data_IF_513075888164
#
_entry.id   IF_513075888164
#
_cell.length_a   1.000
_cell.length_b   1.000
_cell.length_c   1.000
_cell.angle_alpha   90.00
_cell.angle_beta   90.00
_cell.angle_gamma   90.00
#
_symmetry.space_group_name_H-M   'P 1'
#
loop_
_entity.id
_entity.type
_entity.pdbx_description
1 polymer ?
#
# COMPACT_ATOMS: atom_id res chain seq x y z
N UNK A 1 7.51 -15.65 -13.91
CA UNK A 1 6.84 -14.76 -12.95
C UNK A 1 6.78 -13.92 -14.41
N UNK A 2 7.33 -13.90 -15.48
CA UNK A 2 6.51 -13.11 -16.45
C UNK A 2 4.97 -12.53 -16.89
N UNK A 3 4.21 -13.58 -16.70
CA UNK A 3 2.70 -13.39 -16.77
C UNK A 3 1.99 -12.07 -16.10
N UNK A 4 2.32 -12.04 -15.00
CA UNK A 4 1.87 -11.04 -14.24
C UNK A 4 2.42 -9.87 -14.65
N UNK A 5 3.90 -9.44 -14.65
CA UNK A 5 4.23 -8.38 -15.01
C UNK A 5 4.08 -7.16 -15.97
N UNK A 6 3.31 -5.59 -15.42
CA UNK A 6 3.11 -4.79 -16.35
C UNK A 6 1.31 -5.47 -16.05
N UNK A 7 0.35 -6.58 -15.48
CA UNK A 7 -0.71 -6.73 -15.24
C UNK A 7 -1.23 -6.26 -14.31
N UNK A 8 -0.39 -6.50 -13.37
CA UNK A 8 -0.98 -6.57 -11.46
C UNK A 8 -0.37 -4.61 -11.12
N UNK A 9 -0.59 -4.25 -10.26
CA UNK A 9 -0.09 -3.39 -9.13
C UNK A 9 -1.12 -3.79 -7.91
N UNK A 10 -0.20 -3.12 -6.65
CA UNK A 10 -0.60 -2.87 -5.50
C UNK A 10 -0.75 -1.76 -5.06
N UNK A 11 -1.87 -1.47 -4.63
CA UNK A 11 -1.75 0.00 -4.12
C UNK A 11 -2.14 0.10 -2.99
N UNK A 12 -1.17 0.77 -1.88
CA UNK A 12 -0.88 0.43 -0.37
C UNK A 12 -1.00 2.30 -0.06
N UNK A 13 -2.37 2.16 0.77
CA UNK A 13 -2.63 3.89 1.14
C UNK A 13 -2.29 3.40 2.73
N UNK A 14 -1.31 4.66 3.33
CA UNK A 14 -1.23 4.35 4.97
C UNK A 14 -1.24 6.09 5.14
N UNK A 15 -2.58 6.41 5.23
CA UNK A 15 -3.08 7.95 6.03
C UNK A 15 -1.60 7.84 7.23
N UNK A 16 -1.23 9.11 7.31
CA UNK A 16 -0.74 9.14 8.38
C UNK A 16 -0.97 9.28 9.69
N UNK A 17 -0.91 8.49 11.15
CA UNK A 17 -1.44 8.05 11.55
C UNK A 17 -0.25 9.01 13.05
N UNK A 18 -0.62 9.24 14.32
CA UNK A 18 0.28 9.32 15.62
C UNK A 18 1.88 9.77 14.87
N UNK A 19 2.40 10.32 14.38
CA UNK A 19 3.85 10.30 13.47
C UNK A 19 4.38 11.14 14.26
N UNK A 20 3.90 11.21 15.93
CA UNK A 20 5.18 11.73 16.66
C UNK A 20 5.29 10.23 17.52
N UNK A 21 4.95 9.53 17.35
CA UNK A 21 5.35 8.59 18.15
C UNK A 21 7.01 7.54 17.69
N UNK A 22 7.90 7.32 18.21
CA UNK A 22 9.18 6.54 17.28
C UNK A 22 8.90 5.54 16.74
N UNK A 23 8.16 4.40 17.68
CA UNK A 23 7.84 3.01 16.72
C UNK A 23 6.70 2.89 15.55
N UNK A 24 5.81 4.69 15.18
CA UNK A 24 5.21 4.96 13.69
C UNK A 24 5.93 5.10 13.01
N UNK A 25 6.99 6.02 13.16
CA UNK A 25 8.28 6.84 12.28
C UNK A 25 8.92 5.72 11.66
N UNK A 26 9.37 4.57 12.80
CA UNK A 26 10.33 3.42 12.14
C UNK A 26 9.55 2.10 11.53
N UNK A 27 8.24 2.13 11.17
CA UNK A 27 7.34 1.47 10.86
C UNK A 27 7.28 1.80 9.46
N UNK A 28 7.05 3.29 9.48
CA UNK A 28 7.09 4.13 7.85
C UNK A 28 8.46 3.92 7.29
N UNK A 29 9.40 4.01 8.26
CA UNK A 29 10.58 3.87 7.83
C UNK A 29 10.92 2.59 6.29
N UNK A 30 10.40 1.95 7.40
CA UNK A 30 10.53 -0.06 6.98
C UNK A 30 10.26 -0.65 5.84
N UNK A 31 8.40 0.27 5.84
CA UNK A 31 7.42 0.27 4.65
C UNK A 31 7.91 0.80 3.85
N UNK A 32 8.56 1.76 3.76
CA UNK A 32 9.37 2.93 2.43
C UNK A 32 10.03 2.26 1.89
N UNK A 33 11.00 1.45 2.67
CA UNK A 33 12.35 0.86 2.03
C UNK A 33 11.75 -0.30 1.91
N UNK A 34 11.18 -0.98 2.03
CA UNK A 34 10.39 -2.31 1.84
C UNK A 34 9.69 -2.33 -0.04
N UNK A 35 8.90 -1.42 -0.36
CA UNK A 35 8.37 -0.73 -0.99
C UNK A 35 9.20 -0.16 -2.51
N UNK A 36 10.61 0.49 -1.87
CA UNK A 36 11.80 0.68 -2.47
C UNK A 36 12.12 -0.18 -2.97
N UNK A 37 12.48 -1.68 -2.05
CA UNK A 37 12.92 -2.55 -2.77
C UNK A 37 12.22 -3.50 -3.58
N UNK A 38 11.09 -3.71 -3.48
CA UNK A 38 9.82 -4.48 -4.27
C UNK A 38 10.00 -3.95 -5.64
N UNK A 39 10.19 -2.54 -5.48
CA UNK A 39 9.69 -1.47 -6.84
C UNK A 39 11.02 -1.98 -7.77
N UNK A 40 12.34 -1.63 -7.10
CA UNK A 40 13.91 -1.68 -7.59
C UNK A 40 13.84 -3.16 -8.34
N UNK A 41 13.70 -3.99 -7.55
CA UNK A 41 13.52 -5.61 -8.26
C UNK A 41 12.82 -5.86 -9.54
N UNK A 42 11.61 -5.61 -9.20
CA UNK A 42 10.58 -5.92 -10.25
C UNK A 42 10.18 -5.25 -10.94
N UNK A 43 10.04 -3.83 -10.54
CA UNK A 43 9.81 -2.57 -11.65
C UNK A 43 10.33 -2.52 -13.18
N UNK A 44 9.57 -1.79 -14.00
CA UNK A 44 10.18 -1.35 -15.12
C UNK A 44 9.98 0.29 -15.37
N UNK A 45 10.48 0.67 -16.29
CA UNK A 45 9.98 2.42 -16.57
C UNK A 45 9.07 3.16 -16.91
N UNK A 46 8.46 1.52 -17.25
CA UNK A 46 6.62 1.92 -17.64
C UNK A 46 6.17 1.83 -16.57
N UNK A 47 6.64 0.84 -15.58
CA UNK A 47 5.32 0.37 -15.16
C UNK A 47 5.92 -0.27 -13.01
N UNK A 48 5.34 0.36 -12.43
CA UNK A 48 5.69 0.25 -10.39
C UNK A 48 4.59 -0.80 -10.02
N UNK A 49 5.35 -1.87 -9.73
CA UNK A 49 4.39 -2.32 -8.90
C UNK A 49 3.74 -2.21 -6.99
N UNK A 50 3.90 -1.84 -6.98
CA UNK A 50 3.78 -1.16 -5.91
C UNK A 50 3.48 0.92 -5.60
N UNK A 51 2.83 0.22 -6.19
CA UNK A 51 2.16 2.21 -5.30
C UNK A 51 1.91 2.40 -4.01
N UNK A 52 2.53 3.00 -2.93
CA UNK A 52 2.21 3.79 -1.72
C UNK A 52 2.74 5.49 -1.48
N UNK A 53 1.46 5.18 -0.72
CA UNK A 53 0.85 6.99 -0.59
C UNK A 53 0.41 6.85 0.99
N UNK A 54 1.30 7.56 1.58
CA UNK A 54 0.69 8.34 2.62
C UNK A 54 0.01 9.56 2.90
N UNK A 55 -0.99 10.03 1.69
CA UNK A 55 -1.89 10.82 1.92
C UNK A 55 -3.20 10.04 2.48
N UNK A 56 -3.96 10.78 2.81
CA UNK A 56 -5.02 10.26 3.59
C UNK A 56 -6.27 10.75 2.13
N UNK A 57 -7.52 9.62 2.12
CA UNK A 57 -8.55 9.65 1.16
C UNK A 57 -9.47 10.03 1.71
N UNK A 58 -10.89 10.51 1.32
CA UNK A 58 -12.47 10.54 2.19
C UNK A 58 -12.79 8.98 1.35
N UNK A 59 -13.77 9.07 2.27
CA UNK A 59 -14.38 7.83 2.31
C UNK A 59 -15.55 7.26 0.76
N UNK A 60 -15.50 8.20 -0.32
CA UNK A 60 -15.83 8.04 -1.31
C UNK A 60 -14.96 7.93 -2.57
N UNK A 61 -13.66 8.61 -1.68
CA UNK A 61 -12.41 8.39 -2.85
C UNK A 61 -12.05 6.67 -2.77
N UNK A 62 -12.34 6.53 -1.31
CA UNK A 62 -11.35 4.80 -1.04
C UNK A 62 -12.61 3.83 -1.66
N UNK A 63 -13.79 4.28 -1.14
CA UNK A 63 -14.95 3.20 -2.38
C UNK A 63 -14.28 2.76 -3.34
N UNK A 64 -14.35 4.16 -4.27
CA UNK A 64 -14.30 4.20 -5.38
C UNK A 64 -12.91 3.06 -5.92
N UNK A 65 -12.01 3.41 -4.97
CA UNK A 65 -10.64 2.32 -5.15
C UNK A 65 -10.93 0.75 -4.95
N UNK A 66 -11.91 0.76 -3.71
CA UNK A 66 -12.30 -0.69 -3.57
C UNK A 66 -12.95 -0.95 -5.19
N UNK A 67 -13.87 -0.81 -4.95
CA UNK A 67 -14.92 -0.89 -6.15
C UNK A 67 -14.24 -1.10 -7.35
N UNK A 68 -13.02 -0.26 -7.17
CA UNK A 68 -11.83 -0.74 -9.21
C UNK A 68 -11.28 -1.90 -8.73
N UNK A 69 -10.63 -1.94 -7.43
CA UNK A 69 -10.14 -3.51 -6.95
C UNK A 69 -10.36 -4.61 -7.11
N UNK A 70 -9.37 -5.45 -7.90
CA UNK A 70 -10.24 -6.85 -8.32
C UNK A 70 -9.84 -7.59 -7.22
N UNK A 71 -8.84 -7.33 -5.94
CA UNK A 71 -8.64 -8.22 -4.51
C UNK A 71 -8.64 -6.79 -3.81
N UNK A 72 -9.35 -6.95 -2.45
CA UNK A 72 -8.52 -6.28 -1.15
C UNK A 72 -7.27 -7.23 -0.37
N UNK A 73 -6.66 -6.57 -0.06
CA UNK A 73 -5.67 -7.31 1.09
C UNK A 73 -5.83 -6.69 2.83
N UNK A 74 -6.42 -7.17 3.35
CA UNK A 74 -7.00 -6.85 4.70
C UNK A 74 -6.39 -8.04 5.40
N UNK A 75 -5.24 -7.56 5.96
CA UNK A 75 -4.57 -8.71 6.47
C UNK A 75 -3.43 -8.18 7.90
N UNK A 76 -4.10 -7.60 8.79
CA UNK A 76 -4.04 -7.36 10.19
C UNK A 76 -3.40 -8.30 10.94
N UNK A 77 -1.95 -7.98 11.59
CA UNK A 77 -1.72 -9.09 12.98
C UNK A 77 -2.51 -9.42 13.74
N UNK A 78 -3.08 -8.65 14.47
CA UNK A 78 -3.88 -8.52 15.27
C UNK A 78 -5.21 -7.12 14.94
N UNK A 79 -6.55 -7.51 15.06
CA UNK A 79 -7.60 -6.33 14.56
C UNK A 79 -9.07 -7.04 15.27
N UNK A 80 -9.70 -6.06 16.03
CA UNK A 80 -10.77 -6.59 17.09
C UNK A 80 -11.77 -6.72 16.08
N UNK A 81 -12.18 -5.43 14.91
CA UNK A 81 -12.85 -5.51 14.00
C UNK A 81 -12.03 -4.37 12.87
N UNK A 82 -12.20 -5.22 11.77
CA UNK A 82 -11.72 -4.01 10.78
C UNK A 82 -12.59 -3.83 9.26
N UNK A 83 -13.15 -2.14 9.22
CA UNK A 83 -14.21 -2.02 9.20
C UNK A 83 -13.70 -1.46 7.44
N UNK A 84 -12.11 -1.89 6.95
CA UNK A 84 -11.94 -1.19 5.60
C UNK A 84 -12.49 -1.88 4.63
#
# INVERSE_FOLDING_TARGET
NSHRVRKTLLLQITPKSRGEIPAYLALQKRIAELVGSVNGELGTIDWVPVHYTNRSHGPLQLAGLYRLARVGLVTPLRDGMNLV
#
